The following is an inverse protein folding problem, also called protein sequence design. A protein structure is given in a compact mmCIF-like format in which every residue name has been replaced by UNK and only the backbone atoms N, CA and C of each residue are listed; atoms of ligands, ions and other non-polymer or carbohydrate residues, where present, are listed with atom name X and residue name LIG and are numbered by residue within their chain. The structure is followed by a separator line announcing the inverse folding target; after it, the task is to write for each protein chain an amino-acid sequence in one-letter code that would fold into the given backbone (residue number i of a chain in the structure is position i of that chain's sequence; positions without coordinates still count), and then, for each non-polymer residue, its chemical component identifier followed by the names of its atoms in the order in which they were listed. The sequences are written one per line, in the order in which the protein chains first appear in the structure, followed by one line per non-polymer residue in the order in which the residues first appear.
data_IF_209944534988
#
_entry.id   IF_209944534988
#
_cell.length_a   1.000
_cell.length_b   1.000
_cell.length_c   1.000
_cell.angle_alpha   90.00
_cell.angle_beta   90.00
_cell.angle_gamma   90.00
#
_symmetry.space_group_name_H-M   'P 1'
#
loop_
_entity.id
_entity.type
_entity.pdbx_description
1 polymer ?
#
# COMPACT_ATOMS: atom_id res chain seq x y z
N UNK A 1 13.16 -14.59 60.09
CA UNK A 1 12.41 -14.89 59.13
C UNK A 1 13.05 -14.84 57.45
N UNK A 2 13.62 -16.11 57.19
CA UNK A 2 14.02 -16.09 55.82
C UNK A 2 13.25 -15.78 54.39
N UNK A 3 13.15 -14.94 53.90
CA UNK A 3 12.45 -15.09 52.64
C UNK A 3 12.92 -15.99 51.59
N UNK A 4 12.39 -17.08 51.24
CA UNK A 4 12.90 -17.77 49.75
C UNK A 4 11.86 -17.04 48.45
N UNK A 5 13.31 -16.63 48.06
CA UNK A 5 13.04 -15.95 46.84
C UNK A 5 12.91 -17.12 45.87
N UNK A 6 11.89 -17.49 45.28
CA UNK A 6 11.45 -18.02 44.02
C UNK A 6 12.32 -18.41 43.36
N UNK A 7 13.22 -19.09 42.72
CA UNK A 7 14.08 -19.15 41.76
C UNK A 7 12.42 -19.36 40.42
N UNK A 8 12.66 -18.68 39.62
CA UNK A 8 11.93 -18.68 38.40
C UNK A 8 13.05 -19.36 37.46
N UNK A 9 12.98 -20.27 37.33
CA UNK A 9 13.40 -20.73 36.22
C UNK A 9 13.46 -20.21 35.43
N UNK A 10 14.74 -19.53 34.26
CA UNK A 10 14.70 -18.86 32.84
C UNK A 10 13.61 -19.53 32.09
N UNK A 11 12.47 -19.34 31.78
CA UNK A 11 11.69 -19.42 30.71
C UNK A 11 12.58 -19.31 29.32
N UNK A 12 12.66 -18.09 29.08
CA UNK A 12 13.83 -17.74 27.96
C UNK A 12 15.20 -18.54 28.07
N UNK A 13 15.40 -19.52 28.73
CA UNK A 13 16.83 -20.02 27.83
C UNK A 13 16.64 -21.22 27.49
N UNK A 14 14.92 -22.32 27.90
CA UNK A 14 14.65 -23.13 27.07
C UNK A 14 14.17 -22.84 25.62
N UNK A 15 13.52 -21.70 25.88
CA UNK A 15 12.87 -20.96 24.53
C UNK A 15 14.29 -21.05 23.40
N UNK A 16 15.46 -19.96 24.01
CA UNK A 16 16.56 -19.65 23.09
C UNK A 16 17.15 -21.15 22.75
N UNK A 17 17.41 -22.29 23.31
CA UNK A 17 17.88 -23.39 23.23
C UNK A 17 16.91 -24.11 22.10
N UNK A 18 15.25 -23.90 22.51
CA UNK A 18 14.37 -24.74 21.45
C UNK A 18 14.45 -23.94 20.25
N UNK A 19 14.17 -22.33 20.00
CA UNK A 19 14.86 -21.91 19.05
C UNK A 19 16.18 -22.04 17.73
N UNK A 20 17.35 -22.18 18.67
CA UNK A 20 18.45 -22.45 18.09
C UNK A 20 18.69 -23.72 17.61
N UNK A 21 17.45 -25.13 17.86
CA UNK A 21 17.42 -26.36 17.49
C UNK A 21 16.85 -26.12 15.67
N UNK A 22 15.59 -25.45 16.39
CA UNK A 22 14.83 -25.09 15.11
C UNK A 22 15.42 -24.43 13.65
N UNK A 23 16.75 -23.55 14.28
CA UNK A 23 17.35 -22.58 13.32
C UNK A 23 18.17 -24.13 12.77
N UNK A 24 19.17 -24.77 13.46
CA UNK A 24 19.70 -25.52 13.20
C UNK A 24 19.22 -26.68 11.96
N UNK A 25 18.03 -26.98 12.64
CA UNK A 25 16.86 -27.72 11.79
C UNK A 25 16.80 -27.42 10.33
N UNK A 26 16.23 -26.14 10.45
CA UNK A 26 16.19 -25.02 9.22
C UNK A 26 17.20 -25.40 8.16
N UNK A 27 18.64 -25.25 8.65
CA UNK A 27 19.79 -24.49 8.04
C UNK A 27 20.16 -26.20 6.91
N UNK A 28 19.63 -27.03 7.88
CA UNK A 28 19.92 -28.56 7.53
C UNK A 28 18.83 -28.58 6.27
N UNK A 29 17.93 -28.49 6.47
CA UNK A 29 16.51 -29.11 5.68
C UNK A 29 16.14 -27.84 4.96
N UNK A 30 16.45 -27.70 3.79
CA UNK A 30 16.35 -26.58 2.75
C UNK A 30 14.56 -26.58 1.91
N UNK A 31 14.27 -28.39 2.36
CA UNK A 31 12.81 -28.72 1.79
C UNK A 31 11.90 -27.88 3.22
N UNK A 32 12.14 -28.33 4.09
CA UNK A 32 11.73 -27.29 5.56
C UNK A 32 11.58 -26.20 5.39
N UNK A 33 12.68 -25.40 5.24
CA UNK A 33 12.81 -23.68 4.87
C UNK A 33 11.97 -23.37 3.76
N UNK A 34 11.41 -23.88 3.05
CA UNK A 34 10.25 -23.53 1.95
C UNK A 34 9.16 -23.53 2.30
N UNK A 35 8.88 -24.57 3.33
CA UNK A 35 7.11 -24.62 4.26
C UNK A 35 7.00 -23.63 5.63
N UNK A 36 8.39 -23.16 6.63
CA UNK A 36 8.49 -22.56 7.25
C UNK A 36 8.67 -21.08 7.04
N UNK A 37 9.22 -20.56 5.63
CA UNK A 37 9.01 -19.19 5.48
C UNK A 37 7.98 -18.61 5.65
N UNK A 38 6.64 -19.10 4.56
CA UNK A 38 5.37 -17.79 5.89
C UNK A 38 5.18 -17.51 7.11
N UNK A 39 5.75 -18.97 7.77
CA UNK A 39 5.19 -18.76 9.51
C UNK A 39 6.31 -17.71 9.87
N UNK A 40 7.69 -17.95 9.30
CA UNK A 40 8.55 -16.74 9.91
C UNK A 40 8.46 -15.35 9.17
N UNK A 41 7.80 -15.42 8.36
CA UNK A 41 7.29 -14.10 7.71
C UNK A 41 6.20 -13.62 8.76
N UNK A 42 5.22 -14.08 8.84
CA UNK A 42 4.22 -14.11 10.00
C UNK A 42 4.32 -13.64 10.81
N UNK A 43 5.23 -14.11 11.95
CA UNK A 43 5.81 -13.78 12.94
C UNK A 43 6.75 -12.99 13.48
N UNK A 44 7.52 -12.57 12.03
CA UNK A 44 8.19 -11.43 11.91
C UNK A 44 7.18 -10.02 11.52
N UNK A 45 6.16 -10.12 10.75
CA UNK A 45 5.10 -8.88 10.55
C UNK A 45 4.62 -8.71 12.09
N UNK A 46 4.64 -9.94 12.56
CA UNK A 46 3.66 -9.58 14.27
C UNK A 46 4.44 -8.56 14.95
N UNK A 47 5.67 -9.40 14.98
CA UNK A 47 6.53 -8.64 16.00
C UNK A 47 6.67 -6.83 15.41
N UNK A 48 6.93 -6.21 14.35
CA UNK A 48 6.49 -5.42 13.73
C UNK A 48 5.46 -4.59 14.28
N UNK A 49 4.61 -5.29 14.31
CA UNK A 49 2.87 -4.24 14.19
C UNK A 49 2.65 -4.64 15.68
N UNK A 50 3.49 -4.82 16.45
CA UNK A 50 3.42 -4.76 17.91
C UNK A 50 3.87 -3.43 18.40
N UNK A 51 5.66 -3.88 17.61
CA UNK A 51 6.27 -2.61 18.28
C UNK A 51 5.64 -1.52 17.27
N UNK A 52 5.44 -0.72 16.22
CA UNK A 52 4.54 0.01 15.73
C UNK A 52 3.48 0.44 16.42
N UNK A 53 2.91 -0.56 16.98
CA UNK A 53 1.63 0.09 17.40
C UNK A 53 1.68 0.30 19.16
N UNK A 54 2.64 0.02 19.86
CA UNK A 54 3.23 0.56 21.60
C UNK A 54 4.02 1.70 20.92
N UNK A 55 4.43 2.59 19.99
CA UNK A 55 5.18 3.62 19.78
C UNK A 55 4.02 4.83 19.14
N UNK A 56 2.98 4.35 18.58
CA UNK A 56 2.05 5.42 18.03
C UNK A 56 0.92 6.24 19.05
N UNK A 57 1.30 5.76 20.26
CA UNK A 57 0.60 6.86 21.51
C UNK A 57 1.92 7.98 21.42
N UNK A 58 3.13 7.63 20.76
CA UNK A 58 4.19 8.89 21.18
C UNK A 58 4.48 10.12 20.01
N UNK A 59 3.40 9.48 18.89
CA UNK A 59 3.96 10.46 17.59
C UNK A 59 3.76 12.05 17.93
N UNK A 60 4.75 12.41 17.16
CA UNK A 60 4.83 13.80 17.38
C UNK A 60 3.06 14.49 16.45
N UNK A 61 2.58 15.34 17.18
CA UNK A 61 1.47 16.35 16.31
C UNK A 61 2.13 17.09 15.39
N UNK A 62 1.71 17.46 14.12
CA UNK A 62 1.91 17.83 13.02
C UNK A 62 0.65 18.51 12.95
N UNK A 63 1.19 19.97 12.67
CA UNK A 63 0.22 21.14 12.24
C UNK A 63 0.05 21.44 10.63
N UNK A 64 0.62 20.84 9.99
CA UNK A 64 0.59 21.36 8.29
C UNK A 64 1.30 20.17 7.53
N UNK A 65 1.04 20.21 6.21
CA UNK A 65 1.64 19.22 5.36
C UNK A 65 3.28 19.15 5.23
N UNK A 66 3.63 19.82 5.99
CA UNK A 66 5.51 20.22 5.59
C UNK A 66 5.81 20.33 3.68
N UNK A 67 4.87 20.45 2.71
CA UNK A 67 4.73 20.68 1.69
C UNK A 67 3.85 21.70 1.02
N UNK A 68 3.94 22.29 0.40
CA UNK A 68 2.84 23.25 -0.72
C UNK A 68 2.10 22.43 -1.68
N UNK A 69 0.85 22.50 -1.15
CA UNK A 69 -0.14 21.55 -2.23
C UNK A 69 -0.40 22.67 -3.62
N UNK A 70 -0.58 21.55 -4.37
CA UNK A 70 -1.23 21.87 -5.80
C UNK A 70 -2.66 22.95 -5.94
N UNK A 71 -2.76 24.52 -5.69
CA UNK A 71 -3.54 24.99 -5.50
C UNK A 71 -4.71 24.53 -6.38
N UNK A 72 -4.22 24.19 -7.48
CA UNK A 72 -5.86 24.36 -8.63
C UNK A 72 -6.75 22.60 -7.93
N UNK A 73 -6.32 21.62 -7.45
CA UNK A 73 -7.05 20.81 -6.88
C UNK A 73 -7.50 20.24 -5.75
N UNK A 74 -8.88 20.12 -5.47
CA UNK A 74 -9.48 20.02 -4.01
C UNK A 74 -9.96 19.13 -3.05
N UNK A 75 -9.33 17.79 -4.47
CA UNK A 75 -9.53 16.09 -3.75
C UNK A 75 -8.03 15.78 -3.67
N UNK A 76 -7.56 15.84 -2.20
CA UNK A 76 -6.47 15.80 -1.73
C UNK A 76 -6.96 14.11 -1.30
N UNK A 77 -5.59 13.22 -1.26
CA UNK A 77 -5.66 11.72 -0.37
C UNK A 77 -3.33 11.36 -0.13
N UNK A 78 -3.66 10.29 0.40
CA UNK A 78 -2.38 9.81 0.69
C UNK A 78 -2.41 8.32 0.02
N UNK A 79 -1.44 7.84 0.27
CA UNK A 79 -1.20 6.23 -0.11
C UNK A 79 -0.37 5.81 0.73
N UNK A 80 -0.38 4.59 1.29
CA UNK A 80 0.39 3.97 2.89
C UNK A 80 0.56 2.50 2.57
N UNK A 81 1.42 2.42 3.03
CA UNK A 81 1.72 0.97 3.20
C UNK A 81 2.36 0.60 4.75
N UNK A 82 3.05 -0.59 4.82
CA UNK A 82 3.93 -1.02 5.75
C UNK A 82 4.87 0.60 6.16
N UNK A 83 5.14 1.35 5.21
CA UNK A 83 6.67 1.84 5.44
C UNK A 83 6.49 3.17 6.38
N UNK A 84 4.54 3.56 6.75
CA UNK A 84 4.36 4.55 7.33
C UNK A 84 3.57 4.05 8.69
N UNK A 85 4.51 2.81 8.89
CA UNK A 85 4.14 2.55 10.70
C UNK A 85 2.99 2.20 10.65
N UNK A 86 2.76 2.10 11.98
CA UNK A 86 0.94 2.15 12.48
C UNK A 86 0.57 3.31 12.40
N UNK A 87 -0.60 3.88 11.64
CA UNK A 87 -1.05 5.17 11.79
C UNK A 87 -2.30 4.95 12.25
N UNK A 88 -2.31 6.55 13.10
CA UNK A 88 -3.26 6.94 13.82
C UNK A 88 -4.47 7.41 12.85
N UNK A 89 -5.16 7.29 12.32
CA UNK A 89 -6.70 7.51 11.57
C UNK A 89 -7.67 8.35 11.97
N UNK A 90 -7.45 7.88 13.47
CA UNK A 90 -8.18 9.36 14.04
C UNK A 90 -7.66 10.56 14.05
N UNK A 91 -6.53 10.70 13.71
CA UNK A 91 -6.01 11.95 14.07
C UNK A 91 -6.08 12.49 12.00
N UNK A 92 -5.77 11.51 11.36
CA UNK A 92 -5.89 11.50 9.97
C UNK A 92 -6.97 12.02 9.70
N UNK A 93 -7.95 11.80 10.00
CA UNK A 93 -9.55 12.78 9.35
C UNK A 93 -9.95 13.97 9.85
N UNK A 94 -9.06 13.78 10.85
CA UNK A 94 -9.50 15.59 11.71
C UNK A 94 -8.26 16.43 10.71
N UNK A 95 -7.06 15.87 10.31
CA UNK A 95 -6.32 16.93 10.13
C UNK A 95 -6.82 18.09 8.79
N UNK A 96 -6.52 18.97 9.20
CA UNK A 96 -6.89 20.58 8.18
C UNK A 96 -5.63 20.84 8.15
N UNK A 97 -5.12 21.34 7.30
CA UNK A 97 -3.98 22.27 6.55
C UNK A 97 -4.07 22.73 5.43
N UNK A 98 -3.76 24.04 5.22
CA UNK A 98 -4.02 25.01 3.57
C UNK A 98 -5.10 24.81 3.14
N UNK A 99 -6.28 24.23 4.07
CA UNK A 99 -7.59 24.66 4.10
C UNK A 99 -8.12 23.15 3.67
N UNK A 100 -6.90 22.05 3.42
CA UNK A 100 -7.15 20.84 2.65
C UNK A 100 -7.89 19.54 4.02
N UNK A 101 -7.94 18.57 3.48
CA UNK A 101 -8.30 17.79 4.44
C UNK A 101 -7.99 16.14 3.58
N UNK A 102 -7.25 14.70 4.05
CA UNK A 102 -7.36 13.91 3.31
C UNK A 102 -8.56 13.11 3.45
N UNK A 103 -8.93 12.85 1.97
CA UNK A 103 -10.45 12.58 1.29
C UNK A 103 -10.35 11.20 1.06
N UNK A 104 -9.47 10.77 0.75
CA UNK A 104 -8.76 9.36 0.01
C UNK A 104 -7.60 8.52 0.40
N UNK A 105 -7.75 7.08 0.75
CA UNK A 105 -6.01 6.43 0.85
C UNK A 105 -6.16 5.35 -0.07
N UNK A 106 -5.25 4.82 -0.77
CA UNK A 106 -4.58 3.74 -1.25
C UNK A 106 -3.65 3.14 -0.63
N UNK A 107 -4.08 1.96 -0.04
CA UNK A 107 -3.36 1.18 1.47
C UNK A 107 -2.55 0.11 0.33
N UNK A 108 -1.45 -0.13 0.58
CA UNK A 108 -0.69 -1.23 -0.07
C UNK A 108 -1.31 -2.74 0.40
N UNK A 109 -2.12 -3.78 -0.19
CA UNK A 109 -2.43 -5.03 0.14
C UNK A 109 -1.27 -6.20 -0.24
N UNK A 110 -0.75 -6.10 -1.66
CA UNK A 110 0.01 -7.46 -1.54
C UNK A 110 1.26 -6.73 -2.59
N UNK A 111 2.08 -7.70 -2.71
CA UNK A 111 3.64 -7.13 -3.67
C UNK A 111 3.50 -8.81 -3.91
N UNK A 112 3.59 -9.26 -5.47
CA UNK A 112 4.14 -9.70 -5.95
C UNK A 112 3.25 -11.12 -6.10
N UNK A 113 3.35 -12.20 -6.10
CA UNK A 113 2.59 -13.60 -5.49
C UNK A 113 2.31 -13.95 -4.21
N UNK A 114 3.11 -13.55 -3.51
CA UNK A 114 3.42 -13.93 -1.84
C UNK A 114 3.51 -12.82 -0.60
N UNK A 115 3.47 -11.75 -1.55
CA UNK A 115 3.89 -10.97 -0.05
C UNK A 115 2.51 -9.84 0.27
N UNK A 116 2.48 -10.09 1.35
CA UNK A 116 1.02 -9.31 2.20
C UNK A 116 1.58 -8.19 2.86
N UNK A 117 1.05 -6.67 2.86
CA UNK A 117 1.43 -5.54 3.19
C UNK A 117 0.91 -5.93 4.68
N UNK A 118 1.63 -5.77 6.32
CA UNK A 118 1.50 -6.17 7.34
C UNK A 118 0.41 -5.22 8.01
N UNK A 119 0.47 -4.14 7.53
CA UNK A 119 -0.86 -2.87 7.61
C UNK A 119 -1.92 -2.94 7.35
N UNK A 120 -2.57 -3.77 5.83
CA UNK A 120 -3.28 -3.43 5.31
C UNK A 120 -4.29 -3.26 5.82
N UNK A 121 -4.49 -4.65 6.62
CA UNK A 121 -5.76 -4.88 7.32
C UNK A 121 -6.42 -3.84 8.59
N UNK A 122 -5.21 -3.53 8.97
CA UNK A 122 -5.55 -2.02 9.97
C UNK A 122 -5.99 -0.85 9.10
N UNK A 123 -5.47 -0.20 8.20
CA UNK A 123 -5.14 0.74 6.72
C UNK A 123 -6.75 0.88 6.56
N UNK A 124 -7.41 -0.47 5.90
CA UNK A 124 -8.13 -0.56 5.50
C UNK A 124 -9.49 -0.62 6.29
N UNK A 125 -9.44 -0.81 7.39
CA UNK A 125 -10.57 -0.80 8.53
C UNK A 125 -10.84 0.59 8.76
N UNK A 126 -9.35 1.16 9.28
CA UNK A 126 -9.37 2.54 10.13
C UNK A 126 -9.77 3.74 9.34
N UNK A 127 -9.33 3.47 7.84
CA UNK A 127 -9.13 4.67 6.50
C UNK A 127 -10.89 4.63 6.72
N UNK A 128 -11.73 3.50 6.34
CA UNK A 128 -13.14 3.38 6.21
C UNK A 128 -13.58 3.71 7.45
N UNK A 129 -13.50 3.56 8.54
CA UNK A 129 -14.31 3.87 9.97
C UNK A 129 -14.02 5.41 10.23
N UNK A 130 -12.90 5.99 9.68
CA UNK A 130 -12.81 7.46 10.04
C UNK A 130 -13.36 8.04 8.45
N UNK A 131 -14.07 7.63 7.21
CA UNK A 131 -14.82 8.16 6.33
C UNK A 131 -13.93 8.54 5.75
N UNK A 132 -12.82 8.32 5.63
CA UNK A 132 -11.73 8.67 4.18
C UNK A 132 -11.83 7.14 3.12
N UNK A 133 -12.16 7.47 1.81
CA UNK A 133 -12.21 6.59 1.28
C UNK A 133 -11.06 6.23 0.74
N UNK A 134 -11.58 4.60 1.09
CA UNK A 134 -10.40 3.24 0.74
C UNK A 134 -10.06 2.79 -0.20
N UNK A 135 -9.29 3.13 -0.98
CA UNK A 135 -8.39 2.00 -2.04
C UNK A 135 -7.25 1.61 -1.95
N UNK A 136 -7.17 0.12 -2.48
CA UNK A 136 -5.92 -0.97 -2.63
C UNK A 136 -5.46 -0.45 -3.50
N UNK A 137 -3.92 -1.30 -3.45
CA UNK A 137 -2.85 -1.28 -4.29
C UNK A 137 -2.25 -2.39 -4.57
N UNK A 138 -1.84 -3.12 -5.61
CA UNK A 138 -0.76 -4.61 -5.87
C UNK A 138 0.69 -3.94 -6.08
N UNK A 139 1.56 -3.77 -5.94
CA UNK A 139 3.27 -3.78 -6.45
C UNK A 139 3.45 -4.75 -6.90
N UNK A 140 3.34 -4.95 -8.46
CA UNK A 140 3.60 -5.34 -9.27
C UNK A 140 5.20 -6.19 -9.44
N UNK A 141 5.15 -6.66 -9.73
CA UNK A 141 6.85 -7.55 -9.93
C UNK A 141 6.75 -8.27 -11.62
N UNK A 142 7.61 -7.48 -12.38
CA UNK A 142 7.15 -7.75 -13.56
C UNK A 142 8.04 -9.39 -13.84
N UNK A 143 8.92 -9.37 -13.12
CA UNK A 143 8.94 -11.09 -13.36
C UNK A 143 8.03 -11.89 -12.69
N UNK A 144 6.79 -12.15 -12.19
CA UNK A 144 6.00 -12.68 -11.78
C UNK A 144 4.84 -13.09 -12.74
N UNK A 145 4.43 -13.95 -12.37
CA UNK A 145 3.05 -14.63 -13.16
C UNK A 145 1.60 -13.15 -13.12
N UNK A 146 1.20 -12.56 -14.36
CA UNK A 146 0.18 -11.27 -13.85
C UNK A 146 -1.17 -12.27 -13.03
N UNK A 147 -1.16 -13.27 -14.00
CA UNK A 147 -2.82 -13.16 -13.48
C UNK A 147 -2.86 -14.00 -11.46
N UNK A 148 -1.55 -14.88 -11.61
CA UNK A 148 -1.32 -15.26 -10.19
C UNK A 148 -1.23 -13.53 -9.41
N UNK A 149 -0.80 -13.16 -9.54
CA UNK A 149 -0.58 -11.87 -8.69
C UNK A 149 -1.75 -10.78 -8.52
N UNK A 150 -2.94 -10.94 -10.03
CA UNK A 150 -4.24 -10.64 -9.61
C UNK A 150 -4.58 -11.21 -8.47
N UNK A 151 -4.37 -12.80 -8.92
CA UNK A 151 -5.39 -13.63 -7.67
C UNK A 151 -4.98 -13.40 -6.18
N UNK A 152 -3.83 -13.68 -6.32
CA UNK A 152 -3.42 -13.18 -4.74
C UNK A 152 -4.09 -11.76 -4.22
N UNK A 153 -3.97 -10.89 -5.21
CA UNK A 153 -4.12 -9.55 -4.62
C UNK A 153 -5.59 -9.44 -4.72
N UNK A 154 -6.25 -9.93 -4.97
CA UNK A 154 -8.04 -10.02 -5.02
C UNK A 154 -8.69 -11.13 -3.59
N UNK A 155 -7.31 -12.35 -3.50
CA UNK A 155 -7.67 -13.24 -2.47
C UNK A 155 -7.91 -12.07 -0.96
N UNK A 156 -6.33 -11.30 -1.03
CA UNK A 156 -6.14 -10.49 -0.23
C UNK A 156 -7.02 -9.29 0.40
N UNK A 157 -7.62 -8.50 -0.41
CA UNK A 157 -8.73 -7.21 -0.37
C UNK A 157 -9.72 -8.07 -0.53
N UNK A 158 -10.36 -9.14 -0.45
CA UNK A 158 -11.32 -9.38 -0.54
C UNK A 158 -12.41 -8.64 -0.95
N UNK A 159 -13.84 -8.91 -1.08
CA UNK A 159 -15.38 -8.23 -1.64
C UNK A 159 -15.12 -7.18 -0.85
N UNK A 160 -15.01 -5.85 -2.37
CA UNK A 160 -15.09 -4.63 -1.88
C UNK A 160 -16.65 -3.79 -1.97
N UNK A 161 -16.80 -2.72 -0.99
CA UNK A 161 -17.97 -2.48 -1.12
C UNK A 161 -18.12 -1.11 -1.90
N UNK A 162 -19.72 -0.90 -2.74
CA UNK A 162 -20.05 0.22 -3.51
C UNK A 162 -19.14 1.28 -3.22
N UNK A 163 -18.60 1.98 -1.54
CA UNK A 163 -17.76 2.83 -1.24
C UNK A 163 -16.63 2.93 -1.02
N UNK A 164 -15.58 1.57 -1.93
CA UNK A 164 -14.35 1.64 -1.93
C UNK A 164 -14.00 1.90 -3.44
N UNK A 165 -13.10 2.84 -3.32
CA UNK A 165 -12.17 2.78 -4.83
C UNK A 165 -11.74 1.55 -5.52
N UNK A 166 -11.89 2.09 -6.95
CA UNK A 166 -11.27 0.87 -8.09
C UNK A 166 -9.92 0.64 -7.65
N UNK A 167 -9.52 -0.93 -7.88
CA UNK A 167 -8.21 -1.32 -7.39
C UNK A 167 -7.35 -0.85 -8.18
N UNK A 168 -5.87 -0.51 -7.76
CA UNK A 168 -4.61 -0.18 -8.18
C UNK A 168 -3.60 -1.38 -8.45
N UNK A 169 -2.91 -1.27 -9.98
CA UNK A 169 -1.58 -2.12 -10.41
C UNK A 169 -0.70 -1.10 -10.56
N UNK A 170 0.12 -0.79 -9.14
CA UNK A 170 1.70 -0.45 -9.13
C UNK A 170 2.54 -0.86 -9.94
N UNK A 171 3.06 -0.47 -11.06
CA UNK A 171 4.36 -0.74 -12.10
C UNK A 171 5.24 0.21 -12.13
N UNK A 172 6.76 -0.04 -11.59
CA UNK A 172 7.85 0.51 -11.64
C UNK A 172 9.09 0.33 -11.97
N UNK A 173 8.74 -1.07 -12.30
CA UNK A 173 10.55 -1.70 -12.26
C UNK A 173 10.00 -2.92 -13.26
N UNK A 174 10.81 -3.11 -14.31
CA UNK A 174 11.12 -4.35 -15.00
C UNK A 174 12.11 -5.80 -14.69
N UNK A 175 11.94 -5.51 -13.54
CA UNK A 175 12.55 -6.69 -12.79
C UNK A 175 13.48 -7.74 -13.79
N UNK A 176 13.89 -6.92 -14.67
CA UNK A 176 15.01 -7.46 -15.41
C UNK A 176 14.34 -8.57 -16.73
N UNK A 177 12.87 -8.49 -16.85
CA UNK A 177 12.34 -8.66 -17.94
C UNK A 177 12.21 -8.01 -19.18
N UNK A 178 12.26 -8.14 -20.56
CA UNK A 178 12.01 -7.61 -21.54
C UNK A 178 10.69 -6.54 -21.27
N UNK A 179 10.24 -5.29 -21.85
CA UNK A 179 9.56 -4.49 -21.51
C UNK A 179 7.95 -5.54 -22.41
N UNK A 180 7.99 -5.67 -23.15
CA UNK A 180 6.95 -6.62 -24.00
C UNK A 180 6.13 -7.93 -23.33
N UNK A 181 7.63 -8.29 -22.09
CA UNK A 181 6.52 -9.87 -21.46
C UNK A 181 6.08 -8.92 -19.96
N UNK A 182 6.64 -7.50 -19.90
CA UNK A 182 6.13 -7.37 -18.70
C UNK A 182 4.69 -6.18 -19.25
N UNK A 183 4.57 -6.18 -20.23
CA UNK A 183 2.99 -5.31 -20.62
C UNK A 183 2.21 -6.72 -20.75
N UNK A 184 2.57 -7.71 -21.10
CA UNK A 184 1.69 -8.95 -21.38
C UNK A 184 1.27 -9.20 -19.89
N UNK A 185 2.33 -9.27 -18.89
CA UNK A 185 2.09 -9.61 -17.02
C UNK A 185 0.64 -8.82 -17.05
N UNK A 186 1.63 -7.56 -17.05
CA UNK A 186 0.48 -6.30 -16.79
C UNK A 186 -1.02 -6.45 -17.31
N UNK A 187 -0.71 -6.50 -18.91
CA UNK A 187 -2.37 -6.82 -19.31
C UNK A 187 -3.00 -7.96 -18.51
N UNK A 188 -2.27 -8.90 -18.77
CA UNK A 188 -3.08 -10.70 -17.89
C UNK A 188 -3.96 -9.73 -16.82
N UNK A 189 -2.76 -9.16 -15.97
CA UNK A 189 -3.63 -9.21 -14.62
C UNK A 189 -4.31 -7.79 -14.66
N UNK A 190 -4.75 -7.15 -15.42
CA UNK A 190 -5.34 -5.77 -15.32
C UNK A 190 -7.50 -6.69 -16.33
N UNK A 191 -6.74 -7.83 -16.75
CA UNK A 191 -7.67 -8.19 -17.73
C UNK A 191 -8.63 -9.17 -16.44
N UNK A 192 -7.59 -9.68 -15.64
CA UNK A 192 -8.25 -10.35 -14.61
C UNK A 192 -9.03 -9.54 -13.49
N UNK A 193 -8.38 -8.86 -13.56
CA UNK A 193 -9.20 -7.46 -12.34
C UNK A 193 -10.68 -7.57 -12.94
N UNK A 194 -10.54 -6.86 -14.03
CA UNK A 194 -11.87 -6.65 -14.89
C UNK A 194 -12.86 -7.27 -14.71
N UNK A 195 -12.69 -8.89 -15.14
CA UNK A 195 -13.17 -10.02 -14.98
C UNK A 195 -14.09 -10.04 -13.60
N UNK A 196 -13.02 -10.38 -12.67
CA UNK A 196 -13.76 -10.80 -11.57
C UNK A 196 -14.42 -9.59 -10.67
N UNK A 197 -13.93 -8.47 -10.86
CA UNK A 197 -14.80 -7.18 -10.16
C UNK A 197 -15.94 -6.43 -10.92
N UNK A 198 -15.76 -6.38 -12.31
CA UNK A 198 -16.26 -6.13 -13.32
C UNK A 198 -15.96 -4.48 -13.32
N UNK A 199 -15.09 -3.54 -13.25
CA UNK A 199 -14.48 -2.69 -12.85
C UNK A 199 -12.84 -2.56 -13.25
N UNK A 200 -12.87 -1.37 -14.15
CA UNK A 200 -11.39 -1.36 -14.42
C UNK A 200 -10.93 -1.14 -14.00
N UNK A 201 -9.48 -1.49 -12.96
CA UNK A 201 -8.38 -1.30 -12.44
C UNK A 201 -8.04 0.04 -12.70
N UNK A 202 -7.19 0.82 -12.16
CA UNK A 202 -5.95 1.76 -11.94
C UNK A 202 -4.62 1.58 -12.48
N UNK A 203 -4.02 1.52 -13.55
CA UNK A 203 -2.38 2.07 -13.27
C UNK A 203 -1.87 3.18 -12.64
N UNK A 204 -0.96 2.71 -11.60
CA UNK A 204 0.12 3.66 -11.09
C UNK A 204 1.08 3.54 -11.90
N UNK A 205 2.25 4.55 -12.27
CA UNK A 205 3.88 4.00 -12.78
C UNK A 205 4.14 5.75 -11.99
N UNK A 206 5.76 5.71 -12.02
CA UNK A 206 6.34 7.16 -12.19
C UNK A 206 6.39 7.59 -12.97
N UNK A 207 6.57 8.65 -13.77
CA UNK A 207 6.13 9.59 -15.01
C UNK A 207 7.37 9.00 -15.65
N UNK A 208 8.56 8.81 -15.83
CA UNK A 208 9.77 8.33 -16.44
C UNK A 208 9.24 6.68 -17.07
N UNK A 209 8.94 5.86 -15.68
CA UNK A 209 8.61 4.59 -16.17
C UNK A 209 7.66 4.63 -17.15
N UNK A 210 6.42 5.22 -17.23
CA UNK A 210 5.02 5.19 -18.30
C UNK A 210 5.82 5.73 -19.46
N UNK A 211 6.61 7.20 -19.48
CA UNK A 211 7.28 7.39 -20.60
C UNK A 211 7.69 6.65 -21.42
N UNK A 212 8.29 5.47 -20.82
CA UNK A 212 9.30 4.35 -21.78
C UNK A 212 9.11 3.39 -21.83
N UNK A 213 7.83 2.68 -20.67
CA UNK A 213 7.55 1.58 -21.32
C UNK A 213 6.11 1.47 -21.06
N UNK A 214 5.18 1.97 -21.01
CA UNK A 214 3.57 2.05 -20.53
C UNK A 214 2.70 3.02 -21.97
N UNK A 215 3.95 4.20 -21.76
CA UNK A 215 2.85 4.86 -22.98
C UNK A 215 2.78 4.23 -24.47
N UNK A 216 1.61 4.53 -25.18
CA UNK A 216 1.32 3.67 -26.21
C UNK A 216 0.37 2.48 -25.69
N UNK A 217 0.24 2.23 -24.36
CA UNK A 217 0.02 0.71 -24.24
C UNK A 217 -1.09 1.20 -23.20
N UNK A 218 -2.54 0.56 -23.19
CA UNK A 218 -2.89 0.37 -22.04
C UNK A 218 -4.25 1.85 -21.85
N UNK A 219 -4.36 2.20 -23.20
CA UNK A 219 -5.43 3.76 -23.82
C UNK A 219 -6.25 3.70 -22.86
N UNK A 220 -6.80 2.49 -22.91
CA UNK A 220 -8.53 2.17 -21.81
C UNK A 220 -8.44 2.22 -20.23
N UNK A 221 -7.32 2.42 -19.56
CA UNK A 221 -7.01 2.44 -18.19
C UNK A 221 -6.75 3.80 -17.91
N UNK A 222 -7.35 4.03 -16.47
CA UNK A 222 -6.82 5.04 -15.65
C UNK A 222 -5.35 5.24 -15.73
N UNK A 223 -5.18 6.30 -15.09
CA UNK A 223 -3.54 6.40 -14.93
C UNK A 223 -3.25 7.23 -13.60
N UNK A 224 -2.96 6.61 -12.89
CA UNK A 224 -1.81 7.78 -11.29
C UNK A 224 -0.76 7.57 -11.38
N UNK A 225 0.19 8.71 -11.49
CA UNK A 225 1.18 9.05 -12.41
C UNK A 225 2.00 9.74 -10.79
N UNK A 226 3.35 9.19 -10.73
CA UNK A 226 4.05 9.91 -9.69
C UNK A 226 5.43 10.81 -10.65
N UNK A 227 5.15 12.07 -9.90
CA UNK A 227 6.12 13.28 -10.33
C UNK A 227 6.11 14.18 -9.91
N UNK A 228 7.35 14.55 -8.89
CA UNK A 228 7.82 15.28 -7.72
C UNK A 228 8.58 16.60 -8.13
N UNK A 229 8.82 16.77 -9.28
CA UNK A 229 9.37 17.84 -9.73
C UNK A 229 8.22 19.36 -9.81
N UNK A 230 6.86 18.96 -9.73
CA UNK A 230 5.95 20.25 -9.62
C UNK A 230 5.75 20.13 -11.73
N UNK A 231 5.86 19.59 -12.51
CA UNK A 231 5.63 19.54 -14.12
C UNK A 231 5.80 18.26 -14.45
N UNK A 232 4.58 17.43 -14.66
CA UNK A 232 4.64 16.01 -15.50
C UNK A 232 4.44 16.77 -16.61
N UNK A 233 5.02 15.86 -17.83
CA UNK A 233 5.27 16.33 -19.12
C UNK A 233 3.78 15.27 -19.92
N UNK A 234 3.16 14.60 -19.18
CA UNK A 234 1.56 14.45 -19.58
C UNK A 234 0.96 15.40 -19.07
N UNK A 235 0.24 15.53 -20.60
CA UNK A 235 -0.98 17.01 -20.49
C UNK A 235 -2.15 16.51 -19.17
N UNK A 236 -2.66 17.15 -18.75
CA UNK A 236 -3.95 17.11 -17.36
C UNK A 236 -4.55 16.62 -18.07
N UNK A 237 -4.87 16.20 -19.09
CA UNK A 237 -6.23 15.63 -19.75
C UNK A 237 -5.68 13.64 -19.23
N UNK A 238 -4.57 13.23 -19.26
CA UNK A 238 -3.76 12.15 -19.86
C UNK A 238 -4.10 11.23 -18.45
N UNK A 239 -3.75 11.74 -17.23
CA UNK A 239 -3.97 11.13 -15.90
C UNK A 239 -5.05 11.43 -14.87
N UNK A 240 -5.45 10.71 -14.47
CA UNK A 240 -6.98 10.43 -13.13
C UNK A 240 -6.31 11.12 -11.47
N UNK A 241 -4.97 10.76 -11.93
CA UNK A 241 -4.64 10.72 -10.40
C UNK A 241 -2.87 11.32 -10.47
N UNK A 242 -2.41 12.14 -9.43
CA UNK A 242 -1.04 12.42 -9.42
C UNK A 242 -0.39 12.29 -8.36
N UNK A 243 0.62 11.73 -7.91
CA UNK A 243 1.39 11.29 -6.51
C UNK A 243 2.45 12.70 -6.59
N UNK A 244 2.24 13.83 -6.24
CA UNK A 244 2.92 15.18 -6.36
C UNK A 244 3.95 15.17 -5.16
N UNK A 245 4.13 14.63 -4.03
CA UNK A 245 5.22 14.32 -3.06
C UNK A 245 5.49 12.74 -2.70
N UNK A 246 6.21 13.34 -1.67
CA UNK A 246 6.90 11.50 -1.03
C UNK A 246 7.16 12.37 0.25
N UNK A 247 7.45 13.08 0.75
CA UNK A 247 8.12 14.06 1.65
C UNK A 247 6.97 14.87 2.69
N UNK A 248 5.62 14.50 2.56
CA UNK A 248 4.58 14.82 3.43
C UNK A 248 4.54 14.51 4.67
N UNK A 249 4.00 15.25 5.98
CA UNK A 249 3.81 14.76 6.81
C UNK A 249 2.58 15.29 7.42
N UNK A 250 1.67 14.20 7.72
CA UNK A 250 0.08 13.90 8.47
C UNK A 250 0.15 13.83 9.74
N UNK A 251 -0.60 14.65 10.40
CA UNK A 251 -1.00 14.18 11.45
C UNK A 251 -1.53 12.56 11.98
N UNK A 252 -0.86 12.27 12.45
CA UNK A 252 -0.94 10.48 12.94
C UNK A 252 -0.39 9.71 12.05
N UNK A 253 0.38 10.06 11.34
CA UNK A 253 1.61 9.43 10.18
C UNK A 253 2.76 9.32 11.18
N UNK A 254 3.42 8.64 11.37
CA UNK A 254 5.38 8.88 12.00
C UNK A 254 6.30 8.91 11.12
N UNK A 255 5.82 9.08 9.87
CA UNK A 255 7.02 8.90 8.71
C UNK A 255 6.58 9.93 7.91
N UNK A 256 7.62 10.40 6.96
CA UNK A 256 7.05 10.98 5.57
C UNK A 256 5.97 10.04 4.77
N UNK A 257 4.82 10.93 4.62
CA UNK A 257 3.88 9.88 3.50
C UNK A 257 3.56 10.35 1.68
N UNK A 258 3.06 9.37 0.84
CA UNK A 258 2.92 10.42 -0.47
C UNK A 258 1.70 10.91 -0.53
N UNK A 259 1.24 12.28 -1.39
CA UNK A 259 0.59 12.88 -1.16
C UNK A 259 -0.40 13.29 -2.30
N UNK A 260 -1.31 12.86 -3.05
CA UNK A 260 -1.78 12.85 -4.10
C UNK A 260 -3.30 13.90 -3.71
N UNK A 261 -3.34 14.06 -5.04
CA UNK A 261 -4.66 14.63 -5.43
C UNK A 261 -5.18 13.87 -7.03
N UNK A 262 -6.52 14.11 -6.89
CA UNK A 262 -7.48 13.86 -8.00
C UNK A 262 -7.66 14.86 -8.50
N UNK A 263 -7.25 14.88 -10.12
CA UNK A 263 -8.09 15.54 -11.40
C UNK A 263 -9.60 16.05 -11.04
N UNK A 264 -9.87 16.87 -10.81
CA UNK A 264 -11.22 17.29 -10.91
C UNK A 264 -11.82 17.62 -9.38
N UNK A 265 -12.94 17.62 -9.01
CA UNK A 265 -13.97 18.20 -8.24
C UNK A 265 -14.32 16.89 -7.69
N UNK A 266 -14.80 16.84 -6.06
CA UNK A 266 -15.35 15.62 -5.38
C UNK A 266 -16.60 14.63 -6.31
N UNK A 267 -17.46 15.32 -6.89
CA UNK A 267 -18.55 14.47 -7.60
C UNK A 267 -18.03 13.98 -8.86
N UNK A 268 -16.77 14.06 -9.49
CA UNK A 268 -16.05 13.51 -10.39
C UNK A 268 -15.23 12.73 -10.07
N UNK A 269 -14.73 12.93 -8.99
CA UNK A 269 -13.77 11.92 -8.00
C UNK A 269 -14.96 10.71 -7.26
N UNK A 270 -15.97 10.72 -7.05
CA UNK A 270 -16.97 9.41 -7.19
C UNK A 270 -17.19 8.76 -7.70
N UNK A 271 -17.77 9.62 -8.98
CA UNK A 271 -18.16 8.59 -10.46
C UNK A 271 -16.77 8.43 -11.39
N UNK A 272 -15.37 8.37 -10.91
CA UNK A 272 -14.38 7.94 -11.59
C UNK A 272 -13.91 7.24 -10.51
N UNK A 273 -14.00 6.65 -9.53
CA UNK A 273 -12.91 6.14 -8.19
C UNK A 273 -13.60 4.96 -7.66
N UNK A 274 -15.07 5.51 -7.50
CA UNK A 274 -16.02 4.37 -6.31
C UNK A 274 -16.40 3.48 -7.09
N UNK A 275 -16.07 2.06 -6.86
CA UNK A 275 -17.18 1.29 -7.36
C UNK A 275 -18.37 1.41 -7.38
N UNK A 276 -19.44 1.93 -6.53
CA UNK A 276 -20.92 2.06 -6.84
C UNK A 276 -21.22 3.09 -7.96
N UNK A 277 -19.74 3.80 -8.55
CA UNK A 277 -20.66 4.14 -9.60
C UNK A 277 -19.81 3.82 -11.10
N UNK A 278 -19.18 3.01 -11.15
CA UNK A 278 -18.83 2.34 -12.21
C UNK A 278 -19.43 1.20 -13.11
#
# INVERSE_FOLDING_TARGET
MSEKKAKIFPFSSVLLLFLFGIGLYLYKNPQARVHAKPYAQLSYAYALNIKDFVEAPFYKHVSGYSIKLPKPYKVHGIDVSHHQQYINWDRVSVMNAQGQSIKFAYCKATEGEDHLDRHFAHNKNQSKKNNIAFGAYHFFRAKKDGIKQAQFFLKTINKLSPTDMIPVVDIEYLDGVAPSLMRKRLLDFLLYIEKEIGVKPMIYSGDAFYRDYIKGHFSKYRLWIANYSGSTQLSKKRWTMWQHSQTATVDGIPTYVDMNVFYGDFDQFKKSLLIGFQ
#
